data_IF_844081035637
#
_entry.id   IF_844081035637
#
_cell.length_a   1.000
_cell.length_b   1.000
_cell.length_c   1.000
_cell.angle_alpha   90.00
_cell.angle_beta   90.00
_cell.angle_gamma   90.00
#
_symmetry.space_group_name_H-M   'P 1'
#
loop_
_entity.id
_entity.type
_entity.pdbx_description
1 polymer ?
#
# COMPACT_ATOMS: atom_id res chain seq x y z
N UNK A 1 4.19 -33.29 -6.00
CA UNK A 1 5.09 -33.09 -4.36
C UNK A 1 5.56 -31.51 -4.45
N UNK A 2 5.11 -30.59 -4.04
CA UNK A 2 5.33 -28.74 -3.38
C UNK A 2 6.11 -29.60 -2.31
N UNK A 3 7.38 -29.63 -1.91
CA UNK A 3 8.11 -29.40 -0.77
C UNK A 3 7.78 -27.62 -0.13
N UNK A 4 7.13 -27.95 0.46
CA UNK A 4 6.58 -26.40 1.26
C UNK A 4 7.87 -26.33 1.60
N UNK A 5 9.17 -24.93 1.00
CA UNK A 5 9.77 -23.64 1.40
C UNK A 5 9.68 -23.74 3.13
N UNK A 6 10.99 -23.62 3.91
CA UNK A 6 10.08 -23.37 5.15
C UNK A 6 10.34 -22.02 4.78
N UNK A 7 8.98 -21.02 5.48
CA UNK A 7 9.33 -19.85 5.60
C UNK A 7 10.14 -18.81 6.77
N UNK A 8 11.21 -17.82 6.09
CA UNK A 8 11.94 -17.46 6.49
C UNK A 8 11.16 -16.56 7.86
N UNK A 9 11.40 -16.69 9.06
CA UNK A 9 11.68 -15.44 10.05
C UNK A 9 12.37 -14.38 10.19
N UNK A 10 11.95 -13.01 9.81
CA UNK A 10 13.34 -12.45 10.11
C UNK A 10 13.34 -11.80 11.34
N UNK A 11 15.12 -11.56 11.85
CA UNK A 11 15.20 -11.31 12.89
C UNK A 11 15.40 -10.07 13.13
N UNK A 12 15.49 -9.04 12.17
CA UNK A 12 15.34 -7.61 12.64
C UNK A 12 14.93 -6.57 11.70
N UNK A 13 14.88 -5.64 11.06
CA UNK A 13 14.95 -4.38 10.06
C UNK A 13 16.55 -4.64 9.06
N UNK A 14 17.24 -4.95 9.61
CA UNK A 14 18.24 -5.18 8.50
C UNK A 14 18.12 -6.24 7.69
N UNK A 15 17.70 -7.45 8.09
CA UNK A 15 17.66 -8.61 7.53
C UNK A 15 16.12 -8.31 6.47
N UNK A 16 15.64 -7.48 6.79
CA UNK A 16 14.16 -7.42 6.14
C UNK A 16 14.34 -6.37 4.96
N UNK A 17 15.38 -5.66 5.27
CA UNK A 17 15.52 -4.58 4.22
C UNK A 17 16.95 -5.54 3.31
N UNK A 18 17.42 -6.11 3.33
CA UNK A 18 18.48 -6.66 2.54
C UNK A 18 17.58 -7.68 1.95
N UNK A 19 17.00 -8.39 2.54
CA UNK A 19 15.78 -9.53 1.99
C UNK A 19 15.02 -8.64 0.60
N UNK A 20 14.58 -7.48 1.11
CA UNK A 20 14.01 -6.74 0.14
C UNK A 20 14.56 -6.56 -0.79
N UNK A 21 15.73 -5.58 -0.52
CA UNK A 21 16.67 -5.25 -1.73
C UNK A 21 16.75 -6.62 -3.10
N UNK A 22 17.37 -7.61 -2.04
CA UNK A 22 17.58 -8.74 -3.21
C UNK A 22 15.96 -8.82 -4.33
N UNK A 23 14.62 -9.32 -3.57
CA UNK A 23 13.77 -9.82 -4.17
C UNK A 23 13.14 -8.94 -5.05
N UNK A 24 13.85 -6.69 -5.13
CA UNK A 24 13.62 -6.02 -5.99
C UNK A 24 14.05 -5.62 -7.02
N UNK A 25 15.55 -6.27 -6.51
CA UNK A 25 16.25 -6.37 -8.52
C UNK A 25 16.24 -7.48 -8.78
N UNK A 26 15.47 -8.45 -8.40
CA UNK A 26 14.99 -9.68 -9.03
C UNK A 26 13.36 -9.25 -9.85
N UNK A 27 12.58 -8.76 -9.04
CA UNK A 27 11.20 -8.33 -9.93
C UNK A 27 11.35 -6.77 -10.46
N UNK A 28 12.74 -6.52 -10.32
CA UNK A 28 12.60 -5.08 -11.31
C UNK A 28 13.14 -5.59 -12.85
N UNK A 29 13.51 -6.61 -13.34
CA UNK A 29 14.15 -6.92 -14.43
C UNK A 29 12.87 -7.41 -15.32
N UNK A 30 11.65 -7.81 -14.78
CA UNK A 30 10.94 -8.54 -15.46
C UNK A 30 9.58 -7.36 -15.42
N UNK A 31 9.44 -6.14 -14.74
CA UNK A 31 8.48 -5.38 -14.24
C UNK A 31 7.35 -4.95 -15.54
N UNK A 32 8.41 -4.49 -16.87
CA UNK A 32 7.87 -4.10 -17.70
C UNK A 32 7.09 -4.78 -18.66
N UNK A 33 7.43 -6.48 -18.93
CA UNK A 33 6.34 -7.39 -19.68
C UNK A 33 6.11 -8.11 -18.85
N UNK A 34 5.92 -8.40 -17.43
CA UNK A 34 4.60 -8.10 -16.51
C UNK A 34 3.39 -7.64 -16.92
N UNK A 35 4.11 -6.27 -16.89
CA UNK A 35 2.70 -5.42 -16.91
C UNK A 35 2.28 -5.74 -18.35
N UNK A 36 2.72 -5.66 -19.81
CA UNK A 36 2.09 -5.58 -21.21
C UNK A 36 1.32 -7.09 -20.85
N UNK A 37 1.94 -8.08 -20.22
CA UNK A 37 1.29 -9.35 -20.84
C UNK A 37 -0.28 -9.76 -19.59
N UNK A 38 -0.06 -8.45 -19.09
CA UNK A 38 -1.07 -8.77 -17.60
C UNK A 38 -0.51 -9.83 -16.82
N UNK A 39 0.33 -9.98 -16.98
CA UNK A 39 0.49 -11.51 -15.78
C UNK A 39 0.95 -11.15 -14.25
N UNK A 40 -0.05 -11.44 -13.54
CA UNK A 40 -0.41 -11.76 -12.42
C UNK A 40 0.87 -11.96 -11.09
N UNK A 41 0.95 -11.32 -10.40
CA UNK A 41 2.51 -11.33 -9.54
C UNK A 41 2.40 -12.37 -8.73
N UNK A 42 1.85 -13.94 -9.20
CA UNK A 42 1.37 -14.87 -7.87
C UNK A 42 2.84 -15.15 -7.35
N UNK A 43 4.02 -15.38 -8.23
CA UNK A 43 4.93 -15.95 -8.11
C UNK A 43 6.01 -15.24 -6.96
N UNK A 44 5.76 -13.52 -7.30
CA UNK A 44 6.42 -12.61 -6.49
C UNK A 44 6.23 -12.51 -5.36
N UNK A 45 4.65 -12.34 -5.38
CA UNK A 45 3.84 -12.00 -3.85
C UNK A 45 4.40 -13.56 -3.00
N UNK A 46 4.33 -14.76 -3.63
CA UNK A 46 4.99 -15.83 -2.80
C UNK A 46 6.03 -15.73 -2.19
N UNK A 47 7.36 -15.14 -3.08
CA UNK A 47 8.50 -15.17 -2.93
C UNK A 47 8.40 -14.01 -1.27
N UNK A 48 7.92 -12.94 -1.70
CA UNK A 48 7.86 -12.31 -0.53
C UNK A 48 7.62 -12.92 1.00
N UNK A 49 6.02 -13.49 0.61
CA UNK A 49 5.84 -14.50 1.68
C UNK A 49 6.96 -15.23 2.09
N UNK A 50 7.51 -15.97 1.64
CA UNK A 50 8.44 -17.39 1.97
C UNK A 50 10.20 -16.41 2.43
N UNK A 51 9.92 -15.58 2.03
CA UNK A 51 11.31 -14.39 2.36
C UNK A 51 10.92 -13.69 3.46
N UNK A 52 9.68 -14.13 4.56
CA UNK A 52 9.29 -13.44 5.94
C UNK A 52 8.33 -12.03 5.78
N UNK A 53 8.74 -11.22 4.64
CA UNK A 53 8.82 -10.15 4.30
C UNK A 53 6.79 -9.42 4.57
N UNK A 54 5.82 -10.73 4.34
CA UNK A 54 4.43 -10.09 5.29
C UNK A 54 4.54 -10.18 6.47
N UNK A 55 5.91 -11.51 7.40
CA UNK A 55 5.73 -10.92 8.80
C UNK A 55 6.37 -10.04 9.37
N UNK A 56 7.31 -9.29 8.63
CA UNK A 56 7.99 -8.43 9.37
C UNK A 56 7.27 -7.35 10.36
N UNK A 57 6.32 -7.08 10.10
CA UNK A 57 5.71 -6.41 10.96
C UNK A 57 4.77 -6.93 12.52
N UNK A 58 5.03 -8.49 12.55
CA UNK A 58 4.23 -9.16 13.39
C UNK A 58 5.70 -8.68 14.84
N UNK A 59 4.98 -8.21 15.84
CA UNK A 59 5.55 -7.77 17.17
C UNK A 59 6.10 -8.80 17.36
N UNK A 60 7.56 -8.88 18.10
CA UNK A 60 8.56 -9.22 18.56
C UNK A 60 7.97 -10.44 19.72
N UNK A 61 7.08 -10.09 20.84
CA UNK A 61 6.61 -11.05 21.66
C UNK A 61 5.90 -11.88 21.10
N UNK A 62 5.71 -12.01 19.87
CA UNK A 62 4.86 -13.37 19.02
C UNK A 62 5.81 -13.43 17.92
N UNK A 63 6.94 -13.64 18.08
CA UNK A 63 8.29 -13.76 17.19
C UNK A 63 8.56 -13.70 16.37
N UNK A 64 7.93 -12.40 15.76
CA UNK A 64 8.15 -11.35 14.59
C UNK A 64 9.56 -10.45 14.68
N UNK A 65 9.62 -9.96 13.20
CA UNK A 65 11.09 -8.67 13.38
C UNK A 65 10.33 -7.35 13.85
N UNK A 66 9.33 -6.87 14.49
CA UNK A 66 8.95 -6.00 14.69
C UNK A 66 9.16 -4.87 14.30
N UNK A 67 9.24 -5.04 12.77
CA UNK A 67 9.83 -3.64 11.95
C UNK A 67 9.22 -2.36 12.26
N UNK A 68 9.97 -1.03 12.42
CA UNK A 68 9.26 0.31 13.03
C UNK A 68 8.34 0.66 11.28
N UNK A 69 7.72 0.92 11.87
CA UNK A 69 7.09 2.26 10.21
C UNK A 69 7.77 2.59 9.32
N UNK A 70 9.29 3.42 9.52
CA UNK A 70 9.92 4.07 8.71
C UNK A 70 10.74 2.89 8.02
N UNK A 71 10.91 1.55 8.22
CA UNK A 71 11.49 0.50 8.02
C UNK A 71 10.90 0.35 6.75
N UNK A 72 9.30 -0.20 7.16
CA UNK A 72 8.43 -0.40 6.15
C UNK A 72 8.17 0.17 5.15
N UNK A 73 7.85 1.22 5.31
CA UNK A 73 7.90 2.66 4.15
C UNK A 73 9.21 2.49 3.54
N UNK A 74 10.24 2.35 3.51
CA UNK A 74 11.36 2.16 2.95
C UNK A 74 11.14 0.27 2.19
N UNK A 75 10.65 -0.96 3.04
CA UNK A 75 10.60 -1.55 2.30
C UNK A 75 9.29 -1.64 0.95
N UNK A 76 8.79 -1.11 1.23
CA UNK A 76 7.52 -0.63 0.44
C UNK A 76 8.04 0.17 -0.94
N UNK A 77 8.80 1.14 -0.67
CA UNK A 77 9.31 2.37 -1.44
C UNK A 77 10.30 1.20 -2.48
N UNK A 78 10.81 0.37 -1.77
CA UNK A 78 11.83 -0.39 -3.04
C UNK A 78 11.11 -1.49 -4.03
N UNK A 79 9.94 -2.00 -3.14
CA UNK A 79 9.23 -2.84 -4.38
C UNK A 79 8.42 -2.19 -5.01
N UNK A 80 8.11 -0.53 -4.84
CA UNK A 80 7.97 0.67 -5.86
C UNK A 80 8.70 0.33 -6.69
N UNK A 81 9.51 1.01 -6.84
CA UNK A 81 10.76 0.83 -7.46
C UNK A 81 10.94 0.04 -8.62
N UNK A 82 10.54 -1.22 -8.04
CA UNK A 82 11.20 -2.39 -8.76
C UNK A 82 9.93 -2.45 -9.56
N UNK A 83 8.31 -2.93 -9.06
CA UNK A 83 6.95 -2.98 -9.77
C UNK A 83 5.82 -2.19 -8.67
N UNK A 84 5.43 -1.14 -8.89
CA UNK A 84 4.78 -0.59 -8.16
C UNK A 84 3.29 -1.40 -7.60
N UNK A 85 2.72 -2.15 -8.94
CA UNK A 85 2.10 -3.41 -8.58
C UNK A 85 2.02 -4.20 -6.64
N UNK A 86 3.53 -4.65 -7.55
CA UNK A 86 3.52 -5.58 -6.14
C UNK A 86 4.15 -5.09 -4.70
N UNK A 87 3.90 -3.74 -4.95
CA UNK A 87 4.50 -3.06 -3.62
C UNK A 87 2.84 -2.70 -3.48
N UNK A 88 1.99 -2.35 -4.33
CA UNK A 88 0.57 -1.97 -3.61
C UNK A 88 -0.17 -3.39 -2.77
N UNK A 89 0.01 -4.66 -3.30
CA UNK A 89 -0.66 -5.28 -2.84
C UNK A 89 -0.60 -5.66 -1.50
N UNK A 90 0.71 -5.81 -0.36
CA UNK A 90 1.06 -5.78 0.66
C UNK A 90 0.41 -4.69 1.51
N UNK A 91 0.15 -3.42 1.33
CA UNK A 91 -0.34 -2.63 1.52
C UNK A 91 -1.18 -2.43 2.74
N UNK A 92 -2.54 -2.84 2.36
CA UNK A 92 -3.70 -3.01 2.99
C UNK A 92 -3.50 -4.42 4.20
N UNK A 93 -2.59 -5.48 4.19
CA UNK A 93 -1.74 -6.23 4.79
C UNK A 93 -2.00 -5.68 5.76
N UNK A 94 -0.25 -5.12 5.97
CA UNK A 94 0.34 -4.40 7.05
C UNK A 94 -0.60 -3.45 7.50
N UNK A 95 -1.87 -2.81 6.98
CA UNK A 95 -2.98 -1.92 8.09
C UNK A 95 -3.42 -2.86 8.72
N UNK A 96 -4.17 -4.60 8.02
CA UNK A 96 -4.37 -4.93 8.95
C UNK A 96 -3.79 -5.44 9.99
N UNK A 97 -2.70 -5.83 9.90
CA UNK A 97 -1.72 -6.23 11.17
C UNK A 97 -1.67 -5.27 12.03
N UNK A 98 -1.56 -4.14 11.46
CA UNK A 98 -1.58 -3.40 12.92
C UNK A 98 -2.91 -2.73 13.51
N UNK A 99 -4.36 -3.06 12.73
CA UNK A 99 -5.35 -3.34 13.56
C UNK A 99 -5.27 -4.59 14.04
N UNK A 100 -5.04 -5.54 13.77
CA UNK A 100 -4.42 -6.44 15.40
C UNK A 100 -4.05 -6.14 16.31
N UNK A 101 -3.36 -5.19 16.21
CA UNK A 101 -1.96 -5.00 17.29
C UNK A 101 -2.79 -4.17 18.25
N UNK A 102 -3.67 -3.26 17.73
CA UNK A 102 -4.40 -2.08 18.23
C UNK A 102 -6.20 -2.42 18.98
N UNK A 103 -6.35 -3.94 18.22
CA UNK A 103 -7.90 -3.94 18.48
C UNK A 103 -8.14 -5.30 18.62
N UNK A 104 -7.44 -6.61 18.63
CA UNK A 104 -7.64 -7.70 18.90
C UNK A 104 -7.62 -8.47 20.35
N UNK A 105 -8.24 -9.45 20.28
CA UNK A 105 -7.56 -9.73 21.68
C UNK A 105 -6.35 -11.16 21.53
N UNK A 106 -6.19 -11.03 22.96
CA UNK A 106 -4.29 -11.69 22.85
C UNK A 106 -4.39 -13.06 22.28
N UNK A 107 -5.70 -13.77 22.37
CA UNK A 107 -5.90 -14.90 22.14
C UNK A 107 -6.11 -14.95 20.00
N UNK A 108 -6.70 -13.99 20.05
CA UNK A 108 -6.93 -13.37 18.16
C UNK A 108 -5.34 -13.33 17.72
N UNK A 109 -4.50 -12.30 18.21
CA UNK A 109 -2.84 -11.83 18.27
C UNK A 109 -1.98 -13.28 17.76
N UNK A 110 -2.73 -14.15 18.80
CA UNK A 110 -1.27 -15.46 18.61
C UNK A 110 -2.23 -16.40 17.60
N UNK A 111 -3.04 -16.37 17.34
CA UNK A 111 -3.69 -16.93 15.92
C UNK A 111 -3.20 -16.43 15.18
N UNK A 112 -3.41 -15.23 14.57
CA UNK A 112 -3.52 -14.54 12.92
C UNK A 112 -1.77 -14.26 12.78
N UNK A 113 -0.87 -13.83 14.54
CA UNK A 113 0.60 -13.73 14.31
C UNK A 113 0.91 -15.01 13.60
N UNK A 114 0.74 -15.95 14.51
CA UNK A 114 1.26 -17.45 14.11
C UNK A 114 0.75 -17.77 12.75
N UNK A 115 -0.26 -17.47 11.61
CA UNK A 115 -0.30 -17.87 10.69
C UNK A 115 0.20 -16.73 9.47
N UNK A 116 0.65 -15.23 9.71
CA UNK A 116 1.39 -14.85 9.48
C UNK A 116 3.14 -15.53 9.35
N UNK A 117 3.38 -15.78 10.66
CA UNK A 117 4.66 -16.50 10.47
C UNK A 117 5.01 -17.52 9.41
N UNK A 118 3.55 -18.42 9.66
CA UNK A 118 3.70 -19.51 8.27
C UNK A 118 3.36 -18.79 7.44
N UNK A 119 3.76 -17.54 7.04
CA UNK A 119 3.61 -17.31 5.30
C UNK A 119 2.66 -17.03 4.79
N UNK A 120 1.36 -16.95 5.75
CA UNK A 120 0.01 -15.95 5.15
C UNK A 120 -0.63 -15.06 4.93
N UNK A 121 -1.33 -14.34 4.17
CA UNK A 121 -1.25 -13.26 3.67
C UNK A 121 -2.91 -12.74 3.95
N UNK A 122 -3.22 -11.09 4.47
CA UNK A 122 -4.18 -11.07 4.51
C UNK A 122 -4.24 -10.04 2.46
N UNK A 123 -5.79 -9.72 2.62
CA UNK A 123 -5.84 -8.56 1.85
C UNK A 123 -6.56 -7.62 2.33
N UNK A 124 -7.21 -7.22 1.11
CA UNK A 124 -7.91 -5.51 1.36
C UNK A 124 -9.68 -5.92 1.35
N UNK A 125 -10.24 -5.98 1.40
CA UNK A 125 -12.05 -5.70 1.00
C UNK A 125 -13.06 -5.29 2.12
N UNK A 126 -12.46 -3.58 1.98
CA UNK A 126 -13.03 -2.41 2.53
C UNK A 126 -14.38 -1.51 1.86
N UNK A 127 -13.64 -1.27 0.74
CA UNK A 127 -14.27 0.16 -0.28
C UNK A 127 -15.94 -1.02 -0.61
N UNK A 128 -16.88 0.17 -0.85
CA UNK A 128 -18.20 -0.24 -1.69
C UNK A 128 -18.57 0.66 -2.97
N UNK A 129 -19.61 0.39 -3.51
CA UNK A 129 -20.04 1.26 -4.47
C UNK A 129 -21.16 1.35 -4.21
N UNK A 130 -22.21 2.53 -4.51
CA UNK A 130 -23.34 3.06 -4.67
C UNK A 130 -23.80 3.76 -3.13
N UNK A 131 -22.90 3.70 -2.40
CA UNK A 131 -23.22 5.13 -0.84
C UNK A 131 -23.21 6.37 -1.13
N UNK A 132 -23.78 7.22 -0.69
CA UNK A 132 -23.35 8.73 -0.64
C UNK A 132 -21.80 9.01 -0.68
N UNK A 133 -21.48 8.69 0.35
CA UNK A 133 -20.07 8.54 0.08
C UNK A 133 -18.86 7.51 0.48
N UNK A 134 -17.85 7.57 0.62
CA UNK A 134 -16.67 6.06 0.44
C UNK A 134 -16.89 5.47 2.01
N UNK A 135 -17.28 6.19 3.39
CA UNK A 135 -17.59 5.51 4.45
C UNK A 135 -18.87 4.87 4.34
N UNK A 136 -19.87 4.83 3.55
CA UNK A 136 -20.67 4.82 3.83
C UNK A 136 -20.76 2.26 3.62
N UNK A 137 -21.17 1.87 4.79
CA UNK A 137 -21.20 0.55 4.80
C UNK A 137 -22.56 -0.12 4.53
N UNK A 138 -22.60 -1.01 3.68
CA UNK A 138 -24.02 -1.68 3.35
C UNK A 138 -23.62 -3.55 3.88
N UNK A 139 -22.32 -3.49 3.22
CA UNK A 139 -22.11 -5.03 4.10
C UNK A 139 -22.46 -5.16 5.86
N UNK A 140 -23.07 -6.34 6.03
CA UNK A 140 -23.63 -6.31 7.15
C UNK A 140 -22.89 -8.21 7.69
N UNK A 141 -23.12 -7.96 9.00
CA UNK A 141 -22.74 -9.77 9.44
C UNK A 141 -24.36 -9.72 10.55
N UNK A 142 -25.01 -10.76 10.84
CA UNK A 142 -25.55 -11.34 11.74
C UNK A 142 -25.25 -12.38 12.70
N UNK A 143 -25.86 -12.64 14.05
CA UNK A 143 -25.79 -14.02 15.01
C UNK A 143 -26.44 -15.10 14.29
N UNK A 144 -25.77 -16.06 14.02
CA UNK A 144 -26.03 -17.34 13.79
C UNK A 144 -25.49 -18.36 14.06
N UNK A 145 -26.46 -18.97 15.36
CA UNK A 145 -26.03 -20.21 16.33
C UNK A 145 -24.64 -19.47 17.29
N UNK A 146 -23.81 -20.43 17.24
CA UNK A 146 -22.68 -20.05 17.73
C UNK A 146 -21.65 -18.63 17.12
N UNK A 147 -21.85 -18.30 15.83
CA UNK A 147 -21.31 -17.47 15.13
C UNK A 147 -22.13 -16.16 14.02
N UNK A 148 -21.77 -16.31 12.97
CA UNK A 148 -22.08 -15.31 12.35
C UNK A 148 -21.99 -15.66 10.71
N UNK A 149 -23.25 -14.99 10.59
CA UNK A 149 -23.23 -14.44 8.69
C UNK A 149 -23.30 -13.20 7.87
N UNK A 150 -22.43 -13.65 7.00
CA UNK A 150 -21.46 -12.29 6.51
C UNK A 150 -22.40 -12.11 4.78
N UNK A 151 -22.91 -10.95 4.51
CA UNK A 151 -23.16 -11.03 2.81
C UNK A 151 -23.30 -9.20 2.70
N UNK A 152 -22.71 -9.38 1.87
CA UNK A 152 -22.45 -7.68 1.01
C UNK A 152 -21.57 -8.25 -0.16
N UNK A 153 -20.75 -6.97 -0.93
CA UNK A 153 -20.08 -7.00 -2.04
C UNK A 153 -18.89 -5.88 -1.90
N UNK A 154 -17.79 -5.83 -2.24
CA UNK A 154 -16.80 -5.48 -2.08
C UNK A 154 -15.80 -4.80 -3.23
N UNK A 155 -15.60 -3.83 -3.25
CA UNK A 155 -14.86 -3.44 -4.66
C UNK A 155 -13.39 -2.56 -4.02
N UNK A 156 -12.33 -3.14 -5.46
CA UNK A 156 -11.26 -2.34 -4.96
C UNK A 156 -10.61 -3.19 -4.33
N UNK A 157 -10.60 -4.63 -3.91
CA UNK A 157 -10.05 -5.46 -3.19
C UNK A 157 -8.66 -6.17 -3.36
N UNK A 158 -7.89 -4.73 -3.11
CA UNK A 158 -6.77 -5.32 -3.74
C UNK A 158 -5.96 -6.12 -3.10
N UNK A 159 -4.98 -7.56 -3.98
CA UNK A 159 -4.75 -8.37 -3.08
C UNK A 159 -5.13 -9.62 -3.02
N UNK A 160 -6.62 -9.67 -3.06
CA UNK A 160 -6.91 -10.64 -2.88
C UNK A 160 -7.33 -12.20 -3.31
N UNK A 161 -6.72 -11.71 -4.69
CA UNK A 161 -6.63 -13.33 -5.78
C UNK A 161 -5.11 -13.88 -4.88
N UNK A 162 -4.37 -13.06 -4.04
CA UNK A 162 -3.34 -13.89 -3.87
C UNK A 162 -3.13 -14.16 -2.15
N UNK A 163 -4.40 -13.74 -1.72
CA UNK A 163 -4.49 -13.91 -0.01
C UNK A 163 -4.42 -15.33 0.65
N UNK A 164 -4.35 -15.51 1.75
CA UNK A 164 -5.00 -16.77 2.63
C UNK A 164 -6.49 -16.19 3.38
N UNK A 165 -6.33 -15.17 3.56
CA UNK A 165 -7.56 -14.21 4.43
C UNK A 165 -8.10 -13.38 4.15
N UNK A 166 -8.83 -12.93 3.89
CA UNK A 166 -9.54 -11.95 3.40
C UNK A 166 -10.14 -10.97 4.85
N UNK A 167 -9.51 -9.93 4.92
CA UNK A 167 -10.52 -8.92 6.12
C UNK A 167 -11.62 -8.15 5.04
N UNK A 168 -13.05 -8.49 6.04
CA UNK A 168 -13.77 -7.25 5.09
C UNK A 168 -14.33 -6.73 6.31
N UNK A 169 -14.81 -5.32 5.82
CA UNK A 169 -15.17 -4.81 6.87
C UNK A 169 -16.51 -4.40 6.53
N UNK A 170 -17.53 -4.51 7.67
CA UNK A 170 -19.13 -5.03 7.84
C UNK A 170 -19.36 -4.29 8.86
N UNK A 171 -20.39 -4.08 9.38
CA UNK A 171 -22.06 -3.51 10.33
C UNK A 171 -22.18 -4.59 10.70
N UNK A 172 -22.24 -4.83 12.00
CA UNK A 172 -23.20 -5.72 12.96
C UNK A 172 -24.63 -5.16 12.63
N UNK A 173 -25.47 -6.57 12.54
CA UNK A 173 -26.47 -6.40 12.11
C UNK A 173 -27.36 -6.96 13.18
N UNK A 174 -27.13 -6.72 14.39
CA UNK A 174 -28.42 -7.43 15.93
C UNK A 174 -28.86 -6.53 16.76
N UNK A 175 -30.33 -6.41 15.72
CA UNK A 175 -31.34 -5.42 16.77
C UNK A 175 -31.93 -5.94 17.66
N UNK A 176 -31.92 -7.70 17.73
CA UNK A 176 -32.39 -8.04 18.81
C UNK A 176 -31.34 -8.34 20.43
N UNK A 177 -30.22 -8.02 19.77
CA UNK A 177 -28.62 -8.10 20.93
C UNK A 177 -28.33 -9.33 21.55
N UNK A 178 -28.65 -10.21 19.88
CA UNK A 178 -28.02 -11.97 20.25
C UNK A 178 -26.90 -12.30 20.46
N UNK A 179 -25.69 -11.42 20.14
CA UNK A 179 -24.57 -11.30 19.96
C UNK A 179 -23.92 -10.63 22.02
N UNK A 180 -22.74 -10.91 21.99
CA UNK A 180 -22.14 -9.45 23.03
C UNK A 180 -21.40 -8.77 22.45
N UNK A 181 -21.68 -8.45 20.75
CA UNK A 181 -20.94 -7.78 20.43
C UNK A 181 -21.56 -6.26 20.81
N UNK A 182 -21.05 -5.41 20.83
CA UNK A 182 -21.67 -3.74 20.52
C UNK A 182 -22.02 -3.44 19.15
N UNK A 183 -23.20 -2.65 19.27
CA UNK A 183 -23.62 -2.06 17.47
C UNK A 183 -22.25 -1.13 17.23
N UNK A 184 -21.72 -1.39 15.93
CA UNK A 184 -20.63 -0.90 15.57
C UNK A 184 -20.08 -1.74 14.15
N UNK A 185 -19.02 -1.09 13.87
CA UNK A 185 -18.36 -1.55 12.70
C UNK A 185 -17.21 -2.21 12.97
N UNK A 186 -16.73 -3.71 12.30
CA UNK A 186 -16.07 -4.58 12.05
C UNK A 186 -15.53 -4.85 10.84
N UNK A 187 -13.74 -5.32 11.02
CA UNK A 187 -13.44 -6.25 10.14
C UNK A 187 -13.28 -8.01 10.54
N UNK A 188 -13.98 -8.57 9.81
CA UNK A 188 -14.24 -10.12 9.60
C UNK A 188 -12.81 -10.36 8.77
N UNK A 189 -11.94 -11.13 9.50
CA UNK A 189 -10.90 -11.95 8.97
C UNK A 189 -11.34 -13.24 8.39
N UNK A 190 -12.14 -13.48 7.14
CA UNK A 190 -12.31 -14.41 6.07
C UNK A 190 -11.42 -15.44 6.04
N UNK A 191 -11.42 -16.79 5.53
CA UNK A 191 -10.57 -17.24 5.08
C UNK A 191 -11.10 -17.05 3.08
N UNK A 192 -9.78 -17.34 2.53
CA UNK A 192 -10.27 -17.18 1.09
C UNK A 192 -11.17 -17.79 0.65
N UNK A 193 -11.25 -19.19 0.86
CA UNK A 193 -11.75 -20.21 0.03
C UNK A 193 -13.26 -20.61 1.02
N UNK A 194 -13.85 -19.76 1.78
CA UNK A 194 -14.69 -19.95 2.53
C UNK A 194 -15.60 -20.03 1.44
N UNK A 195 -16.89 -21.32 2.03
CA UNK A 195 -18.25 -21.33 0.66
C UNK A 195 -18.94 -19.92 1.04
N UNK A 196 -19.22 -19.26 0.06
CA UNK A 196 -20.08 -18.16 -0.17
C UNK A 196 -19.16 -16.66 -0.48
N UNK A 197 -18.15 -17.25 -0.56
CA UNK A 197 -17.08 -15.81 -0.46
C UNK A 197 -16.71 -16.37 -2.21
N UNK A 198 -16.38 -15.22 -3.03
CA UNK A 198 -16.34 -15.59 -4.61
C UNK A 198 -15.63 -14.17 -4.55
N UNK A 199 -14.40 -14.18 -5.10
CA UNK A 199 -13.53 -13.13 -5.57
C UNK A 199 -13.28 -13.42 -7.12
N UNK A 200 -13.43 -12.12 -7.80
CA UNK A 200 -13.30 -12.13 -9.27
C UNK A 200 -12.30 -11.31 -9.73
N UNK A 201 -11.37 -11.61 -10.66
CA UNK A 201 -10.41 -11.30 -11.43
C UNK A 201 -11.10 -10.43 -12.34
N UNK A 202 -11.67 -8.79 -12.11
CA UNK A 202 -12.17 -8.02 -13.18
C UNK A 202 -11.52 -6.77 -12.66
N UNK A 203 -10.74 -6.95 -12.18
CA UNK A 203 -10.03 -5.45 -11.74
C UNK A 203 -9.02 -4.97 -13.77
N UNK A 204 -10.19 -3.21 -14.14
CA UNK A 204 -9.49 -3.42 -15.47
C UNK A 204 -9.11 -1.86 -15.21
N UNK A 205 -8.15 -1.58 -14.96
CA UNK A 205 -7.87 0.14 -15.11
C UNK A 205 -6.66 0.25 -15.82
N UNK A 206 -6.87 2.00 -16.16
CA UNK A 206 -5.23 2.45 -16.89
C UNK A 206 -4.13 2.48 -16.18
N UNK A 207 -3.76 1.94 -15.09
CA UNK A 207 -2.47 1.43 -14.43
C UNK A 207 -2.81 0.26 -13.27
N UNK A 208 -1.71 -0.13 -12.28
CA UNK A 208 -1.65 -0.91 -11.24
C UNK A 208 -2.14 -1.53 -12.02
N UNK A 209 -2.46 -2.74 -12.91
CA UNK A 209 -3.05 -3.98 -13.70
C UNK A 209 -2.97 -4.71 -13.16
N UNK A 210 -1.86 -5.46 -12.19
CA UNK A 210 -1.73 -6.58 -11.52
C UNK A 210 -2.28 -6.60 -10.34
N UNK A 211 -2.82 -5.74 -9.16
CA UNK A 211 -2.62 -5.72 -8.02
C UNK A 211 -4.30 -6.67 -7.68
N UNK A 212 -4.68 -7.40 -8.73
CA UNK A 212 -5.76 -7.80 -8.36
C UNK A 212 -7.29 -6.96 -7.81
N UNK A 213 -7.27 -5.92 -7.79
CA UNK A 213 -8.11 -4.79 -7.29
C UNK A 213 -9.55 -5.28 -7.70
N UNK A 214 -10.03 -6.35 -7.86
CA UNK A 214 -11.14 -6.61 -8.46
C UNK A 214 -12.51 -6.59 -7.50
N UNK A 215 -13.46 -7.44 -7.47
CA UNK A 215 -14.77 -7.57 -6.79
C UNK A 215 -14.93 -8.76 -6.08
N UNK A 216 -15.20 -8.56 -4.95
CA UNK A 216 -15.40 -9.80 -3.91
C UNK A 216 -16.87 -9.71 -3.52
N UNK A 217 -17.61 -10.74 -3.19
CA UNK A 217 -19.19 -10.80 -3.26
C UNK A 217 -19.26 -11.84 -2.25
N UNK A 218 -19.98 -11.59 -0.99
CA UNK A 218 -19.96 -12.39 -0.13
C UNK A 218 -22.06 -12.98 -0.08
N UNK A 219 -21.67 -13.81 -0.03
CA UNK A 219 -23.09 -15.07 0.18
C UNK A 219 -23.50 -15.61 1.40
N UNK A 220 -24.11 -15.03 2.06
CA UNK A 220 -24.15 -15.55 3.61
C UNK A 220 -23.39 -16.50 4.10
N UNK A 221 -21.85 -16.12 4.08
CA UNK A 221 -20.80 -16.36 4.50
C UNK A 221 -20.43 -16.78 6.09
N UNK A 222 -20.34 -18.03 6.34
CA UNK A 222 -20.06 -18.04 7.54
C UNK A 222 -18.82 -17.99 8.22
N UNK A 223 -18.92 -17.00 9.64
CA UNK A 223 -17.72 -16.66 10.28
C UNK A 223 -17.52 -16.91 11.80
N UNK A 224 -16.86 -17.26 12.05
CA UNK A 224 -16.29 -16.95 13.75
C UNK A 224 -16.01 -16.47 14.21
N UNK A 225 -16.91 -16.52 15.79
CA UNK A 225 -16.25 -15.48 16.64
C UNK A 225 -15.35 -14.82 16.90
N UNK A 226 -13.70 -16.12 16.67
CA UNK A 226 -12.43 -15.15 16.94
C UNK A 226 -11.65 -15.03 15.60
N UNK A 227 -13.11 -14.62 14.53
CA UNK A 227 -12.69 -14.14 13.42
C UNK A 227 -12.98 -11.95 13.36
N UNK A 228 -14.09 -12.29 14.40
CA UNK A 228 -14.34 -10.86 14.23
C UNK A 228 -13.82 -9.72 15.41
N UNK A 229 -13.20 -8.84 14.87
CA UNK A 229 -12.41 -7.74 15.35
C UNK A 229 -12.84 -6.57 15.17
N UNK A 230 -12.84 -5.83 16.45
CA UNK A 230 -13.41 -4.65 16.13
C UNK A 230 -12.90 -3.09 16.02
N UNK A 231 -13.98 -2.26 14.69
CA UNK A 231 -12.80 -1.35 14.19
C UNK A 231 -12.37 -0.03 14.78
N UNK A 232 -13.48 0.00 16.14
CA UNK A 232 -13.37 1.55 16.43
C UNK A 232 -12.00 1.90 17.74
N UNK A 233 -11.42 0.64 18.12
CA UNK A 233 -10.06 0.52 18.83
C UNK A 233 -9.14 1.53 17.70
N UNK A 234 -9.26 1.25 16.55
CA UNK A 234 -7.92 1.88 16.08
C UNK A 234 -7.79 3.78 15.60
N UNK A 235 -9.41 3.87 15.63
CA UNK A 235 -9.17 5.52 16.13
C UNK A 235 -10.11 5.87 16.95
N UNK A 236 -10.01 5.22 18.28
CA UNK A 236 -10.02 5.94 19.40
C UNK A 236 -9.22 6.51 20.26
N UNK A 237 -8.77 7.75 20.95
CA UNK A 237 -7.86 8.32 21.67
C UNK A 237 -6.58 8.92 20.29
N UNK A 238 -5.83 8.95 21.08
CA UNK A 238 -4.23 9.47 20.36
C UNK A 238 -3.84 8.09 19.44
N UNK A 239 -4.18 8.23 17.75
CA UNK A 239 -4.11 7.37 17.12
C UNK A 239 -3.25 8.03 15.82
N UNK A 240 -2.46 6.99 15.24
CA UNK A 240 -1.76 6.89 13.89
C UNK A 240 -2.24 6.04 12.82
N UNK A 241 -3.10 5.18 13.18
CA UNK A 241 -3.16 4.53 11.97
C UNK A 241 -3.39 4.46 10.76
N UNK A 242 -4.36 6.23 10.67
CA UNK A 242 -4.49 6.50 9.18
C UNK A 242 -3.08 7.03 8.73
N UNK A 243 -2.30 7.90 9.51
CA UNK A 243 -1.15 7.98 9.02
C UNK A 243 -0.03 7.44 8.66
N UNK A 244 0.10 6.20 9.56
CA UNK A 244 0.43 5.16 8.64
C UNK A 244 0.42 4.20 8.14
N UNK A 245 -1.11 4.07 7.38
CA UNK A 245 -1.92 4.05 5.96
C UNK A 245 -1.41 4.51 4.93
N UNK A 246 -1.08 5.69 5.29
CA UNK A 246 -1.42 6.72 4.23
C UNK A 246 0.13 7.35 4.21
N UNK A 247 1.18 6.97 5.15
CA UNK A 247 2.83 6.57 4.74
C UNK A 247 3.39 5.44 4.18
N UNK A 248 2.24 4.28 4.09
CA UNK A 248 3.00 3.27 2.44
C UNK A 248 2.53 3.68 1.34
N UNK A 249 1.06 4.55 1.13
CA UNK A 249 0.86 5.14 0.19
C UNK A 249 1.95 5.92 -0.70
N UNK A 250 2.15 6.83 0.54
CA UNK A 250 3.91 7.94 -0.08
C UNK A 250 4.68 6.99 -0.91
N UNK A 251 5.26 6.15 0.12
CA UNK A 251 6.16 4.98 -0.33
C UNK A 251 6.01 4.60 -1.89
N UNK A 252 4.87 4.03 -2.19
CA UNK A 252 4.54 3.54 -3.61
C UNK A 252 4.95 4.79 -4.05
N UNK A 253 4.21 6.25 -4.30
CA UNK A 253 4.24 7.39 -5.27
C UNK A 253 6.59 7.50 -5.52
N UNK A 254 6.39 7.90 -4.42
CA UNK A 254 8.28 7.75 -4.02
C UNK A 254 9.15 6.91 -4.54
N UNK A 255 8.62 5.70 -4.40
CA UNK A 255 9.42 4.55 -5.21
C UNK A 255 9.33 4.65 -7.06
N UNK A 256 7.93 5.01 -7.57
CA UNK A 256 7.40 5.32 -8.62
C UNK A 256 8.34 6.27 -9.55
N UNK A 257 8.76 7.27 -8.46
CA UNK A 257 8.91 8.60 -9.37
C UNK A 257 10.51 8.20 -9.00
N UNK A 258 11.10 7.73 -8.32
CA UNK A 258 12.71 7.09 -8.64
C UNK A 258 12.54 6.30 -9.81
N UNK A 259 12.06 5.27 -9.87
CA UNK A 259 12.21 4.02 -10.87
C UNK A 259 11.95 5.34 -12.23
N UNK A 260 10.96 6.21 -12.54
CA UNK A 260 10.84 6.84 -13.50
C UNK A 260 12.49 7.76 -14.12
N UNK A 261 12.62 8.32 -12.88
CA UNK A 261 13.89 9.55 -13.13
C UNK A 261 14.96 8.11 -13.63
N UNK A 262 15.14 7.29 -13.03
CA UNK A 262 16.76 6.45 -13.11
C UNK A 262 16.20 5.46 -14.78
N UNK A 263 15.32 5.41 -15.11
CA UNK A 263 14.89 4.76 -16.47
C UNK A 263 15.03 5.68 -17.35
N UNK A 264 14.29 7.26 -17.13
CA UNK A 264 14.61 8.25 -18.01
C UNK A 264 16.61 8.43 -18.19
N UNK A 265 16.46 8.40 -17.05
CA UNK A 265 18.79 8.64 -17.42
C UNK A 265 19.18 7.97 -18.09
N UNK A 266 19.02 6.40 -18.06
CA UNK A 266 19.65 5.26 -18.80
C UNK A 266 19.00 5.58 -20.28
N UNK A 267 17.93 6.02 -20.50
CA UNK A 267 17.55 6.15 -21.73
C UNK A 267 17.71 6.88 -22.66
N UNK A 268 18.17 8.38 -22.03
CA UNK A 268 19.38 9.43 -22.29
C UNK A 268 20.42 9.04 -22.57
N UNK A 269 21.06 8.50 -21.64
CA UNK A 269 22.51 7.99 -21.71
C UNK A 269 22.87 6.79 -22.87
N UNK A 270 21.71 6.02 -23.30
CA UNK A 270 22.14 5.25 -23.83
C UNK A 270 21.06 5.09 -25.63
N UNK A 271 20.15 5.75 -25.64
CA UNK A 271 19.21 5.96 -26.67
C UNK A 271 19.18 7.21 -27.31
N UNK A 272 19.10 8.18 -26.51
CA UNK A 272 18.76 9.38 -27.00
C UNK A 272 19.91 10.33 -27.73
N UNK A 273 19.82 11.17 -28.88
CA UNK A 273 19.91 12.08 -29.94
C UNK A 273 19.70 13.29 -28.93
N UNK A 274 21.23 14.33 -29.29
CA UNK A 274 21.61 15.87 -28.53
C UNK A 274 20.01 16.21 -29.70
N UNK A 275 19.82 17.41 -29.23
CA UNK A 275 19.11 18.13 -30.49
C UNK A 275 19.95 18.98 -31.05
N UNK A 276 19.22 19.31 -32.15
CA UNK A 276 20.95 19.86 -33.07
C UNK A 276 21.12 21.38 -32.56
N UNK A 277 20.60 22.37 -32.38
CA UNK A 277 20.98 23.59 -31.95
C UNK A 277 21.72 23.60 -30.39
N UNK A 278 21.62 22.32 -29.81
CA UNK A 278 22.34 22.12 -28.32
C UNK A 278 24.02 22.29 -29.32
N UNK A 279 24.52 21.39 -30.48
CA UNK A 279 25.37 22.04 -31.30
C UNK A 279 27.10 20.71 -30.17
N UNK A 280 26.35 19.76 -29.43
CA UNK A 280 26.91 18.71 -28.91
C UNK A 280 27.08 17.49 -29.13
N UNK A 281 27.57 16.68 -29.47
CA UNK A 281 28.16 15.43 -29.82
C UNK A 281 27.15 14.14 -29.03
N UNK A 282 26.53 14.38 -27.64
CA UNK A 282 25.66 13.22 -26.83
C UNK A 282 24.46 13.84 -26.13
N UNK A 283 23.59 13.36 -25.70
CA UNK A 283 22.57 14.21 -25.25
C UNK A 283 22.48 14.44 -23.83
N UNK A 284 23.47 13.60 -23.24
CA UNK A 284 24.20 13.95 -22.00
C UNK A 284 24.86 15.29 -22.15
N UNK A 285 25.31 15.96 -22.74
CA UNK A 285 25.80 17.32 -22.89
C UNK A 285 25.15 18.22 -23.41
N UNK A 286 23.81 18.06 -23.56
CA UNK A 286 22.96 19.27 -23.91
C UNK A 286 22.28 19.86 -22.85
N UNK A 287 22.77 21.44 -22.49
CA UNK A 287 22.75 22.09 -21.33
C UNK A 287 21.36 22.03 -20.73
N UNK A 288 19.94 22.12 -21.69
CA UNK A 288 18.98 21.88 -21.51
C UNK A 288 18.32 20.40 -20.60
N UNK A 289 18.79 19.31 -21.11
CA UNK A 289 18.74 18.19 -20.30
C UNK A 289 19.30 18.57 -19.36
N UNK A 290 20.45 18.35 -19.33
CA UNK A 290 21.19 18.72 -18.25
C UNK A 290 20.40 19.61 -16.81
N UNK A 291 19.95 20.99 -17.26
CA UNK A 291 18.79 21.25 -16.10
C UNK A 291 17.85 20.91 -15.80
N UNK A 292 17.02 20.49 -16.37
CA UNK A 292 16.01 19.37 -16.51
C UNK A 292 15.98 18.07 -15.67
N UNK A 293 17.27 17.37 -16.27
CA UNK A 293 17.67 16.40 -14.95
C UNK A 293 17.59 16.68 -13.71
N UNK A 294 18.41 18.12 -13.31
CA UNK A 294 18.79 18.52 -12.31
C UNK A 294 17.57 18.76 -11.46
N UNK A 295 16.43 19.43 -12.41
CA UNK A 295 15.19 19.35 -11.71
C UNK A 295 14.11 18.58 -11.22
N UNK A 296 14.15 17.67 -11.82
CA UNK A 296 13.69 16.31 -11.91
C UNK A 296 14.46 15.64 -10.59
N UNK A 297 15.37 15.50 -10.71
CA UNK A 297 16.13 15.12 -9.12
C UNK A 297 16.03 16.00 -8.20
N UNK A 298 15.82 17.31 -8.01
CA UNK A 298 15.10 17.91 -7.04
C UNK A 298 13.88 17.28 -6.59
N UNK A 299 13.26 17.25 -7.33
CA UNK A 299 11.56 16.85 -7.26
C UNK A 299 11.53 15.64 -6.32
N UNK A 300 12.59 14.44 -7.04
CA UNK A 300 12.39 12.99 -6.72
C UNK A 300 13.30 13.16 -5.22
N UNK A 301 13.86 13.94 -4.76
CA UNK A 301 15.52 14.00 -3.29
C UNK A 301 14.19 14.85 -2.71
N UNK A 302 13.56 15.91 -2.89
CA UNK A 302 12.34 16.17 -1.78
C UNK A 302 11.43 15.15 -1.35
N UNK A 303 10.80 14.43 -2.46
CA UNK A 303 9.68 13.04 -2.14
C UNK A 303 10.41 12.07 -1.26
N UNK A 304 11.57 11.63 -0.96
CA UNK A 304 12.19 11.17 -0.59
C UNK A 304 12.66 11.32 0.63
N UNK A 305 13.15 12.76 1.11
CA UNK A 305 13.54 13.64 1.93
C UNK A 305 12.12 13.47 2.96
N UNK A 306 10.74 13.87 2.60
CA UNK A 306 9.93 14.09 3.32
C UNK A 306 9.23 12.74 3.59
N UNK A 307 9.44 11.59 3.28
CA UNK A 307 8.78 10.17 3.13
C UNK A 307 9.58 10.02 4.72
N UNK A 308 11.09 10.24 4.40
CA UNK A 308 11.83 9.56 5.68
C UNK A 308 11.45 10.58 6.87
N UNK A 309 10.90 11.98 6.46
CA UNK A 309 10.86 12.46 7.95
C UNK A 309 9.29 12.27 8.36
N UNK A 310 8.36 12.00 7.12
CA UNK A 310 6.98 11.18 7.74
C UNK A 310 7.01 9.60 8.90
N UNK A 311 8.64 8.58 7.89
CA UNK A 311 8.11 8.12 8.69
C UNK A 311 9.03 7.68 10.01
N UNK A 312 9.97 8.65 10.22
CA UNK A 312 10.15 9.01 11.47
C UNK A 312 9.43 9.87 12.75
N UNK A 313 8.28 10.51 12.08
CA UNK A 313 7.06 11.27 13.18
C UNK A 313 6.27 9.98 13.23
N UNK A 314 5.58 9.02 12.30
CA UNK A 314 4.95 7.91 12.79
C UNK A 314 5.16 6.68 13.63
N UNK A 315 6.89 6.78 13.15
CA UNK A 315 7.79 5.85 14.83
C UNK A 315 7.79 6.67 16.04
N UNK A 316 7.66 7.62 16.29
CA UNK A 316 7.27 8.81 17.12
C UNK A 316 6.12 8.22 17.70
N UNK A 317 5.08 8.73 16.70
CA UNK A 317 3.57 8.55 17.40
C UNK A 317 3.38 7.13 18.00
N UNK A 318 4.34 5.92 17.57
CA UNK A 318 3.83 4.40 18.00
C UNK A 318 4.71 4.69 19.18
N UNK A 319 5.59 4.65 19.61
CA UNK A 319 6.28 5.18 20.78
C UNK A 319 5.59 5.99 21.91
N UNK A 320 5.40 7.48 21.62
CA UNK A 320 4.62 7.92 22.39
C UNK A 320 3.22 8.04 22.72
N UNK A 321 2.72 7.22 21.43
CA UNK A 321 0.81 7.35 21.83
C UNK A 321 0.34 8.87 22.63
N UNK A 322 0.45 10.30 22.31
CA UNK A 322 0.24 11.14 22.25
C UNK A 322 -0.43 11.66 21.45
N UNK A 323 -1.40 12.47 21.41
CA UNK A 323 -2.48 13.43 20.45
C UNK A 323 -1.51 14.48 19.81
N UNK A 324 -0.36 14.71 20.12
CA UNK A 324 0.72 15.90 19.71
C UNK A 324 1.27 15.10 18.77
N UNK A 325 2.12 14.00 19.54
CA UNK A 325 2.79 12.65 18.04
C UNK A 325 2.11 12.69 17.05
N UNK A 326 0.57 12.08 17.30
CA UNK A 326 -0.39 11.76 16.23
C UNK A 326 -0.55 12.76 15.10
N UNK A 327 -0.83 14.08 15.97
CA UNK A 327 -1.08 14.83 15.06
C UNK A 327 0.31 15.43 14.45
N UNK A 328 1.33 15.29 14.64
CA UNK A 328 2.62 15.72 13.92
C UNK A 328 2.78 14.97 13.21
N UNK A 329 2.33 13.42 13.16
CA UNK A 329 2.83 12.24 11.87
C UNK A 329 1.67 12.27 11.08
N UNK A 330 0.28 12.90 11.50
CA UNK A 330 -0.13 12.78 10.24
C UNK A 330 -0.45 14.08 9.38
N UNK A 331 0.13 15.30 9.78
CA UNK A 331 0.71 16.28 8.63
C UNK A 331 1.95 16.16 8.34
N UNK A 332 3.35 15.46 8.59
CA UNK A 332 4.12 14.98 8.02
C UNK A 332 3.92 13.74 6.82
N UNK A 333 2.87 12.65 7.16
CA UNK A 333 2.62 12.35 6.31
C UNK A 333 1.63 12.81 5.03
N UNK A 334 1.18 13.99 5.35
CA UNK A 334 0.03 14.49 4.56
C UNK A 334 0.81 15.35 3.58
N UNK A 335 2.51 15.88 4.39
CA UNK A 335 3.11 16.76 3.38
C UNK A 335 3.62 15.86 2.37
N UNK A 336 4.16 14.46 3.21
CA UNK A 336 5.07 13.46 1.88
C UNK A 336 4.19 12.55 1.46
N UNK A 337 2.98 12.86 1.52
CA UNK A 337 1.53 11.83 0.82
C UNK A 337 1.91 13.13 -1.27
N UNK A 338 1.75 14.31 -0.68
CA UNK A 338 1.43 15.46 -1.65
C UNK A 338 2.78 15.48 -2.59
N UNK A 339 3.52 15.65 -2.01
CA UNK A 339 4.81 15.66 -2.68
C UNK A 339 5.42 14.56 -3.63
N UNK A 340 5.44 13.35 -2.89
CA UNK A 340 5.12 11.98 -3.56
C UNK A 340 4.29 12.07 -4.58
N UNK A 341 3.16 12.34 -4.59
CA UNK A 341 2.16 12.14 -5.73
C UNK A 341 2.76 13.23 -7.22
N UNK A 342 3.01 14.60 -6.90
CA UNK A 342 3.49 15.89 -7.80
C UNK A 342 4.82 15.16 -8.06
N UNK A 343 5.86 14.46 -7.56
CA UNK A 343 7.00 13.91 -8.09
C UNK A 343 7.11 13.05 -8.99
N UNK A 344 5.95 11.98 -8.24
CA UNK A 344 5.39 10.39 -9.51
C UNK A 344 5.02 11.27 -10.18
N UNK A 345 3.81 11.64 -10.87
CA UNK A 345 3.02 12.29 -12.03
C UNK A 345 4.29 13.50 -12.67
N UNK A 346 4.93 13.81 -12.32
CA UNK A 346 6.15 14.56 -12.91
C UNK A 346 7.10 14.25 -13.72
N UNK A 347 7.28 13.41 -12.85
CA UNK A 347 8.44 12.91 -13.81
C UNK A 347 8.41 11.67 -14.32
N UNK A 348 7.32 10.80 -13.95
CA UNK A 348 6.71 9.57 -15.53
C UNK A 348 6.25 10.70 -16.21
N UNK A 349 5.78 11.69 -16.21
CA UNK A 349 5.16 12.59 -17.60
C UNK A 349 6.40 12.78 -18.44
N UNK A 350 7.87 13.29 -17.45
CA UNK A 350 8.93 14.37 -18.18
C UNK A 350 10.05 12.95 -18.63
N UNK A 351 9.65 11.81 -17.97
CA UNK A 351 10.29 11.17 -19.33
C UNK A 351 10.34 10.69 -21.08
N UNK A 352 9.03 11.12 -21.46
CA UNK A 352 9.24 11.41 -22.60
C UNK A 352 9.63 12.69 -23.49
N UNK A 353 9.71 13.71 -22.75
CA UNK A 353 9.98 15.23 -22.52
C UNK A 353 11.59 14.54 -22.90
N UNK A 354 12.44 14.54 -21.68
CA UNK A 354 13.93 14.47 -21.79
C UNK A 354 14.40 12.90 -22.84
N UNK A 355 13.47 12.59 -23.49
CA UNK A 355 13.72 11.13 -23.74
C UNK A 355 13.38 11.40 -25.68
N UNK A 356 12.52 12.24 -25.74
CA UNK A 356 11.96 12.55 -27.00
C UNK A 356 11.58 11.63 -27.88
N UNK A 357 11.05 11.78 -29.01
CA UNK A 357 10.06 10.76 -29.88
C UNK A 357 10.42 9.57 -29.72
N UNK A 358 11.30 9.12 -29.72
CA UNK A 358 11.89 7.78 -29.62
C UNK A 358 11.22 6.78 -28.49
N UNK A 359 11.26 7.40 -27.67
CA UNK A 359 10.21 7.06 -26.04
C UNK A 359 9.38 6.36 -26.33
N UNK A 360 8.39 6.83 -27.49
CA UNK A 360 6.78 7.03 -27.51
C UNK A 360 6.48 5.59 -28.12
N UNK A 361 7.88 4.85 -28.25
CA UNK A 361 7.07 3.06 -28.68
C UNK A 361 6.95 2.81 -27.95
N UNK A 362 5.81 1.34 -28.20
CA UNK A 362 4.87 1.38 -27.23
C UNK A 362 5.47 0.02 -26.83
N UNK A 363 5.92 -0.43 -27.59
CA UNK A 363 7.63 -1.65 -26.95
C UNK A 363 8.69 -1.65 -25.98
N UNK A 364 8.54 -0.35 -25.65
CA UNK A 364 9.03 0.71 -24.68
C UNK A 364 8.55 0.41 -23.26
N UNK A 365 7.54 0.29 -23.10
CA UNK A 365 6.09 0.15 -21.88
C UNK A 365 6.82 1.57 -20.98
N UNK A 366 7.44 2.38 -21.62
CA UNK A 366 7.58 3.48 -20.66
C UNK A 366 6.59 4.13 -19.92
N UNK A 367 5.48 3.95 -20.64
CA UNK A 367 4.28 5.14 -20.15
C UNK A 367 3.78 4.05 -18.96
N UNK A 368 4.20 2.81 -18.78
CA UNK A 368 3.44 2.37 -17.49
C UNK A 368 4.00 3.27 -16.29
N UNK A 369 5.18 3.63 -15.72
CA UNK A 369 5.31 4.79 -15.40
C UNK A 369 4.21 5.79 -14.65
N UNK A 370 3.60 6.69 -15.67
CA UNK A 370 2.74 7.11 -15.17
C UNK A 370 1.39 6.92 -15.41
N UNK A 371 0.86 5.94 -15.93
CA UNK A 371 -0.30 5.04 -15.34
C UNK A 371 -0.64 4.52 -14.27
N UNK A 372 0.60 3.92 -13.50
CA UNK A 372 0.70 3.53 -12.44
C UNK A 372 0.77 4.44 -11.50
N UNK A 373 1.90 5.86 -11.69
CA UNK A 373 1.51 6.82 -10.72
C UNK A 373 -0.31 7.24 -10.97
N UNK A 374 -0.43 7.62 -12.00
CA UNK A 374 -1.85 8.28 -12.32
C UNK A 374 -2.79 7.28 -11.51
N UNK A 375 -3.04 5.85 -11.60
CA UNK A 375 -4.02 5.32 -11.00
C UNK A 375 -3.96 5.39 -9.71
N UNK A 376 -2.15 5.58 -8.62
CA UNK A 376 -2.06 5.04 -7.71
C UNK A 376 -2.67 6.41 -6.77
N UNK A 377 -2.29 7.69 -7.82
CA UNK A 377 -2.61 8.82 -6.82
C UNK A 377 -4.26 9.21 -6.61
N UNK A 378 -5.28 8.14 -7.24
CA UNK A 378 -6.72 8.43 -7.65
C UNK A 378 -7.09 7.81 -5.93
N UNK A 379 -6.32 6.89 -5.07
CA UNK A 379 -6.83 6.57 -4.12
C UNK A 379 -7.62 7.48 -3.01
N UNK A 380 -6.68 8.48 -2.94
CA UNK A 380 -7.22 9.43 -1.96
C UNK A 380 -7.26 11.07 -2.62
N UNK A 381 -7.94 11.81 -2.17
CA UNK A 381 -7.62 13.33 -2.89
C UNK A 381 -6.37 14.34 -2.38
N UNK A 382 -5.66 14.74 -2.87
CA UNK A 382 -4.22 15.46 -2.71
C UNK A 382 -4.83 16.79 -1.87
N UNK A 383 -5.88 17.26 -2.64
CA UNK A 383 -6.39 18.53 -2.52
C UNK A 383 -6.94 18.52 -1.16
N UNK A 384 -7.58 17.99 -0.01
CA UNK A 384 -7.43 17.33 1.26
C UNK A 384 -6.39 17.32 2.00
N UNK A 385 -5.41 16.87 1.72
CA UNK A 385 -4.03 17.09 2.27
C UNK A 385 -3.45 18.40 2.52
N UNK A 386 -3.79 18.79 1.73
CA UNK A 386 -3.48 20.35 1.94
C UNK A 386 -4.19 21.56 2.69
N UNK A 387 -5.75 20.86 2.86
CA UNK A 387 -6.78 21.60 3.29
C UNK A 387 -6.28 21.43 4.97
N UNK A 388 -6.13 20.03 5.40
CA UNK A 388 -5.41 19.47 6.75
C UNK A 388 -4.00 20.17 6.98
N UNK A 389 -3.08 20.29 6.40
CA UNK A 389 -1.69 21.23 6.28
C UNK A 389 -2.66 22.38 6.44
N UNK A 390 -2.52 23.09 5.62
CA UNK A 390 -3.38 24.48 6.27
C UNK A 390 -3.95 24.90 7.42
N UNK A 391 -5.05 23.89 7.89
CA UNK A 391 -5.35 24.45 8.59
C UNK A 391 -4.92 23.96 10.40
N UNK A 392 -4.10 22.79 9.84
CA UNK A 392 -3.17 22.70 11.21
C UNK A 392 -2.26 23.91 11.32
N UNK A 393 -1.83 24.57 10.53
CA UNK A 393 -0.59 25.93 10.46
C UNK A 393 -1.20 26.99 10.85
N UNK A 394 -2.99 27.65 10.36
CA UNK A 394 -3.47 28.78 10.85
C UNK A 394 -4.26 28.17 11.76
N UNK A 395 -4.55 27.35 12.20
CA UNK A 395 -5.86 27.75 12.85
C UNK A 395 -5.67 26.43 14.21
N UNK A 396 -4.47 25.87 14.26
CA UNK A 396 -3.81 24.83 15.32
C UNK A 396 -4.81 23.53 15.18
N UNK A 397 -5.44 23.29 14.23
CA UNK A 397 -6.72 22.52 14.12
C UNK A 397 -6.14 20.91 14.20
N UNK A 398 -6.61 19.91 15.00
CA UNK A 398 -5.68 18.51 14.36
C UNK A 398 -6.35 18.04 13.17
N UNK A 399 -5.33 17.26 12.46
CA UNK A 399 -6.62 16.26 11.47
C UNK A 399 -7.33 15.32 11.63
N UNK A 400 -8.57 15.13 10.81
CA UNK A 400 -9.33 14.14 11.35
C UNK A 400 -8.76 12.55 11.40
N UNK A 401 -9.64 11.92 12.78
CA UNK A 401 -8.96 10.55 13.30
C UNK A 401 -9.40 9.43 12.18
N UNK A 402 -9.26 9.34 10.81
CA UNK A 402 -9.60 8.33 9.42
C UNK A 402 -8.46 8.04 8.93
N UNK A 403 -8.10 6.94 8.03
CA UNK A 403 -7.76 5.94 7.11
C UNK A 403 -7.00 7.01 6.38
N UNK A 404 -8.16 8.09 5.59
CA UNK A 404 -7.45 9.00 4.81
C UNK A 404 -6.80 9.73 4.82
N UNK A 405 -6.23 10.24 5.86
CA UNK A 405 -5.32 11.37 6.29
C UNK A 405 -3.77 11.33 6.38
#
# INVERSE_FOLDING_TARGET
VTTSLDVVVLADADEALASTARLAAEFHSGASEREQDRRLPAVEIEQLSQAGIYAATVPATYGGADVPPSVLAEIIRRLAYADPNIAQIPHSHFVYVHLLKVAATPEQQEFFFGELLAGKRFANAQSERGGKTITDIATTFTPDGDGFRLTGAKYYCTGTLFANWIPVLARLDDPEERSSLLAGDYVLYVPADSAGLHIADDWNALGQKLTGSGTVTLDNVAVQPDWVVPRSPAFDGPTSYGAYAQLLHAAIDVGIARAALDEAKEFVRTKSRPWFEAKVDNAVDDPLLVQRFGELTVSVATAEATLVAAGIAVDTAFAQASDDAAQAASVAVAVAKVVGERSALEVSSAIFEVSGTRSAGAELNLDRHWRNARTHTLHDPARWKYQHIGSAVLRDDAPPRHGLI
#
